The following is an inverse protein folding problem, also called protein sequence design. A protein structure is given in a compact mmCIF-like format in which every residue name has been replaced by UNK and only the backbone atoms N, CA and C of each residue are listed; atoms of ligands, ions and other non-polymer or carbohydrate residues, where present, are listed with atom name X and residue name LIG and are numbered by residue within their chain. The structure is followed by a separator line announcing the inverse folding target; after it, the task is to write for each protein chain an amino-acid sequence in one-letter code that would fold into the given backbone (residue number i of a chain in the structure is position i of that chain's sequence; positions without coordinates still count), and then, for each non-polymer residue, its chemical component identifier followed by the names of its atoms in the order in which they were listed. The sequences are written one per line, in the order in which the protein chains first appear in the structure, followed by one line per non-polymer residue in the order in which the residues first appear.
data_IF_281481358928
#
_entry.id   IF_281481358928
#
_cell.length_a   1.000
_cell.length_b   1.000
_cell.length_c   1.000
_cell.angle_alpha   90.00
_cell.angle_beta   90.00
_cell.angle_gamma   90.00
#
_symmetry.space_group_name_H-M   'P 1'
#
loop_
_entity.id
_entity.type
_entity.pdbx_description
1 polymer ?
#
# COMPACT_ATOMS: atom_id res chain seq x y z
N UNK A 1 -34.45 8.57 -50.22
CA UNK A 1 -34.96 7.29 -49.20
C UNK A 1 -34.82 8.43 -47.58
N UNK A 2 -35.86 8.31 -46.95
CA UNK A 2 -36.49 8.89 -46.09
C UNK A 2 -35.85 8.89 -45.09
N UNK A 3 -35.89 10.22 -44.08
CA UNK A 3 -34.97 10.42 -42.77
C UNK A 3 -35.31 9.42 -41.51
N UNK A 4 -36.38 8.86 -41.93
CA UNK A 4 -36.99 7.85 -40.98
C UNK A 4 -36.12 6.32 -40.85
N UNK A 5 -35.58 6.29 -41.41
CA UNK A 5 -34.31 5.18 -41.66
C UNK A 5 -33.01 5.15 -40.82
N UNK A 6 -32.73 6.66 -40.90
CA UNK A 6 -31.26 6.57 -40.15
C UNK A 6 -31.60 6.81 -39.04
N UNK A 7 -32.88 7.58 -38.40
CA UNK A 7 -32.90 7.59 -37.34
C UNK A 7 -33.33 6.27 -36.21
N UNK A 8 -33.82 5.02 -36.84
CA UNK A 8 -33.95 4.24 -36.53
C UNK A 8 -32.42 3.10 -36.50
N UNK A 9 -31.54 3.34 -37.34
CA UNK A 9 -29.96 3.27 -36.96
C UNK A 9 -29.25 3.44 -35.71
N UNK A 10 -29.39 5.11 -35.41
CA UNK A 10 -29.31 5.57 -34.50
C UNK A 10 -29.29 5.21 -32.92
N UNK A 11 -30.77 5.39 -33.06
CA UNK A 11 -31.14 4.61 -31.69
C UNK A 11 -31.12 3.14 -31.27
N UNK A 12 -30.73 2.24 -32.78
CA UNK A 12 -30.15 1.41 -32.17
C UNK A 12 -28.78 0.49 -31.79
N UNK A 13 -28.10 1.76 -32.35
CA UNK A 13 -26.49 1.61 -32.32
C UNK A 13 -26.23 2.56 -30.72
N UNK A 14 -27.09 3.76 -30.65
CA UNK A 14 -27.06 4.21 -28.83
C UNK A 14 -27.20 3.33 -28.20
N UNK A 15 -28.21 2.30 -28.05
CA UNK A 15 -28.88 1.57 -27.08
C UNK A 15 -27.81 0.28 -27.21
N UNK A 16 -26.96 -0.56 -27.91
CA UNK A 16 -25.88 -1.09 -28.20
C UNK A 16 -24.75 -0.66 -27.11
N UNK A 17 -24.06 0.47 -28.10
CA UNK A 17 -23.28 1.53 -26.81
C UNK A 17 -23.38 1.55 -25.59
N UNK A 18 -24.57 1.86 -25.60
CA UNK A 18 -24.82 1.83 -23.60
C UNK A 18 -24.80 0.20 -23.11
N UNK A 19 -25.60 -0.53 -23.60
CA UNK A 19 -25.31 -1.66 -23.05
C UNK A 19 -24.04 -2.19 -22.83
N UNK A 20 -22.73 -1.85 -24.18
CA UNK A 20 -21.70 -2.38 -23.83
C UNK A 20 -21.02 -1.68 -23.18
N UNK A 21 -21.05 -0.08 -22.96
CA UNK A 21 -20.70 0.30 -21.52
C UNK A 21 -20.88 0.04 -19.99
N UNK A 22 -22.32 -0.25 -20.38
CA UNK A 22 -23.04 -1.26 -18.83
C UNK A 22 -22.19 -2.48 -18.65
N UNK A 23 -21.92 -3.20 -19.42
CA UNK A 23 -20.81 -4.46 -19.59
C UNK A 23 -19.73 -4.21 -19.04
N UNK A 24 -19.13 -3.17 -19.55
CA UNK A 24 -17.44 -2.57 -19.59
C UNK A 24 -17.68 -2.27 -17.97
N UNK A 25 -18.52 -1.12 -17.39
CA UNK A 25 -18.59 -0.85 -15.99
C UNK A 25 -18.86 -1.60 -15.36
N UNK A 26 -19.34 -2.85 -15.63
CA UNK A 26 -19.58 -3.53 -14.72
C UNK A 26 -18.21 -4.86 -14.45
N UNK A 27 -17.42 -5.09 -15.75
CA UNK A 27 -16.52 -6.22 -15.38
C UNK A 27 -15.03 -5.50 -14.81
N UNK A 28 -15.41 -4.19 -14.53
CA UNK A 28 -13.88 -3.68 -13.74
C UNK A 28 -14.25 -3.59 -12.51
N UNK A 29 -15.21 -3.66 -11.72
CA UNK A 29 -15.30 -4.14 -10.14
C UNK A 29 -14.02 -5.41 -10.08
N UNK A 30 -13.08 -5.30 -10.73
CA UNK A 30 -11.99 -6.43 -9.90
C UNK A 30 -12.78 -6.59 -8.13
N UNK A 31 -13.07 -8.01 -8.16
CA UNK A 31 -13.97 -8.19 -6.93
C UNK A 31 -12.65 -7.90 -5.95
N UNK A 32 -12.62 -7.05 -4.93
CA UNK A 32 -11.14 -6.93 -3.91
C UNK A 32 -12.08 -8.03 -3.15
N UNK A 33 -11.03 -8.78 -3.00
CA UNK A 33 -11.25 -9.66 -2.41
C UNK A 33 -11.20 -9.65 -0.30
N UNK A 34 -12.05 -9.98 0.02
CA UNK A 34 -11.76 -9.69 1.72
C UNK A 34 -10.50 -10.44 2.24
N UNK A 35 -9.98 -9.35 2.81
CA UNK A 35 -8.34 -10.40 3.47
C UNK A 35 -9.24 -11.30 4.44
N UNK A 36 -8.69 -12.12 4.64
CA UNK A 36 -8.56 -13.25 6.20
C UNK A 36 -7.50 -13.72 6.57
N UNK A 37 -7.44 -14.97 7.83
CA UNK A 37 -6.65 -15.60 7.83
C UNK A 37 -5.97 -16.54 7.60
N UNK A 38 -6.78 -17.20 6.01
CA UNK A 38 -6.42 -18.18 5.10
C UNK A 38 -5.09 -17.70 4.07
N UNK A 39 -5.26 -16.49 3.70
CA UNK A 39 -4.40 -15.96 3.38
C UNK A 39 -2.94 -16.32 3.89
N UNK A 40 -3.20 -15.83 5.37
CA UNK A 40 -1.54 -16.32 5.76
C UNK A 40 -1.38 -18.33 6.13
N UNK A 41 -2.16 -19.08 6.24
CA UNK A 41 -2.52 -20.12 6.00
C UNK A 41 -1.85 -20.99 4.81
N UNK A 42 -1.85 -20.30 3.98
CA UNK A 42 -1.21 -20.56 2.40
C UNK A 42 0.66 -20.61 2.48
N UNK A 43 0.79 -20.18 3.24
CA UNK A 43 2.06 -19.64 3.34
C UNK A 43 2.99 -20.27 4.78
N UNK A 44 1.78 -20.56 5.41
CA UNK A 44 2.58 -21.38 6.50
C UNK A 44 3.69 -22.67 6.44
N UNK A 45 3.13 -23.43 5.62
CA UNK A 45 4.11 -24.82 4.92
C UNK A 45 5.15 -24.42 4.27
N UNK A 46 5.51 -23.32 3.80
CA UNK A 46 6.75 -22.81 2.90
C UNK A 46 7.96 -22.98 3.97
N UNK A 47 9.35 -24.19 3.47
CA UNK A 47 10.24 -23.90 3.99
C UNK A 47 11.04 -23.11 2.91
N UNK A 48 11.07 -21.79 3.15
CA UNK A 48 12.20 -21.13 2.57
C UNK A 48 13.62 -21.26 3.14
N UNK A 49 14.61 -21.35 2.59
CA UNK A 49 15.96 -21.29 3.05
C UNK A 49 16.11 -19.79 3.56
N UNK A 50 15.85 -19.32 4.64
CA UNK A 50 15.88 -17.68 5.92
C UNK A 50 16.82 -17.92 6.55
N UNK A 51 18.27 -18.68 6.57
CA UNK A 51 19.03 -19.24 7.27
C UNK A 51 20.27 -17.75 7.53
N UNK A 52 20.04 -16.70 7.57
CA UNK A 52 20.72 -15.84 7.69
C UNK A 52 20.43 -15.82 9.46
N UNK A 53 21.49 -16.00 10.32
CA UNK A 53 21.46 -15.80 11.79
C UNK A 53 20.72 -14.67 12.41
N UNK A 54 20.18 -14.60 13.66
CA UNK A 54 19.26 -13.03 14.08
C UNK A 54 20.45 -12.25 14.51
N UNK A 55 21.79 -12.58 14.93
CA UNK A 55 23.24 -11.50 15.41
C UNK A 55 23.24 -11.21 13.63
N UNK A 56 23.28 -11.88 12.12
CA UNK A 56 23.42 -11.78 11.43
C UNK A 56 22.13 -10.31 11.01
N UNK A 57 21.33 -10.64 11.26
CA UNK A 57 20.65 -9.38 10.96
C UNK A 57 20.31 -8.52 11.90
N UNK A 58 20.74 -8.66 13.13
CA UNK A 58 21.05 -7.53 13.89
C UNK A 58 22.03 -6.23 13.02
N UNK A 59 23.14 -7.17 12.77
CA UNK A 59 24.64 -6.25 12.73
C UNK A 59 24.45 -6.00 11.05
N UNK A 60 24.02 -6.82 10.09
CA UNK A 60 23.90 -6.23 8.56
C UNK A 60 22.39 -6.12 7.70
N UNK A 61 21.37 -6.18 9.09
CA UNK A 61 20.05 -6.17 8.43
C UNK A 61 19.64 -7.46 7.68
N UNK A 62 18.34 -7.58 7.65
CA UNK A 62 17.60 -8.53 6.34
C UNK A 62 17.93 -8.74 5.06
N UNK A 63 19.12 -9.43 4.91
CA UNK A 63 19.24 -10.11 3.66
C UNK A 63 18.09 -11.20 3.16
N UNK A 64 17.44 -10.77 2.33
CA UNK A 64 16.60 -12.09 1.77
C UNK A 64 17.02 -12.84 0.84
N UNK A 65 16.80 -14.11 0.16
CA UNK A 65 17.32 -14.38 -0.94
C UNK A 65 15.86 -14.68 -2.37
N UNK A 66 16.50 -14.61 -2.80
CA UNK A 66 15.17 -14.42 -4.54
C UNK A 66 13.88 -15.27 -4.17
N UNK A 67 13.93 -16.07 -4.11
CA UNK A 67 12.71 -16.97 -3.56
C UNK A 67 12.26 -16.54 -2.70
N UNK A 68 12.88 -15.89 -1.24
CA UNK A 68 12.02 -15.06 -0.19
C UNK A 68 11.33 -13.70 -0.68
N UNK A 69 12.16 -13.17 -1.70
CA UNK A 69 11.44 -11.94 -2.42
C UNK A 69 10.72 -12.24 -3.39
N UNK A 70 10.63 -13.17 -4.28
CA UNK A 70 9.39 -13.75 -4.94
C UNK A 70 7.92 -13.63 -3.89
N UNK A 71 8.03 -14.75 -2.92
CA UNK A 71 6.93 -14.74 -1.89
C UNK A 71 6.76 -13.52 -1.36
N UNK A 72 7.67 -12.95 -0.47
CA UNK A 72 7.26 -11.65 -0.29
C UNK A 72 6.00 -10.62 -1.52
N UNK A 73 6.81 -10.95 -2.30
CA UNK A 73 6.29 -10.21 -3.37
C UNK A 73 4.92 -10.56 -3.91
N UNK A 74 4.70 -11.86 -3.78
CA UNK A 74 3.15 -12.65 -4.30
C UNK A 74 2.55 -12.55 -3.43
N UNK A 75 2.44 -12.36 -1.87
CA UNK A 75 1.90 -12.09 -0.84
C UNK A 75 1.54 -10.95 -0.62
N UNK A 76 2.48 -9.61 -0.64
CA UNK A 76 1.89 -8.38 -0.60
C UNK A 76 1.39 -7.84 -1.87
N UNK A 77 1.26 -8.40 -3.08
CA UNK A 77 0.51 -8.55 -4.19
C UNK A 77 -1.50 -8.78 -4.01
N UNK A 78 -1.31 -10.17 -3.44
CA UNK A 78 -2.40 -10.64 -2.65
C UNK A 78 -3.27 -9.45 -2.29
N UNK A 79 -2.69 -9.62 -0.96
CA UNK A 79 -3.11 -7.87 0.11
C UNK A 79 -3.26 -6.88 -0.66
N UNK A 80 -2.08 -6.02 -1.38
CA UNK A 80 -2.87 -5.04 -2.30
C UNK A 80 -3.71 -5.21 -3.27
N UNK A 81 -4.22 -6.04 -3.23
CA UNK A 81 -6.13 -6.43 -4.16
C UNK A 81 -6.73 -6.77 -3.36
N UNK A 82 -6.98 -7.00 -2.32
CA UNK A 82 -8.18 -7.31 -1.05
C UNK A 82 -8.21 -5.71 -0.39
N UNK A 83 -8.80 -5.83 0.60
CA UNK A 83 -9.29 -5.20 1.40
C UNK A 83 -9.76 -5.41 3.28
N UNK A 84 -9.17 -5.19 4.25
CA UNK A 84 -10.20 -5.33 5.77
C UNK A 84 -10.56 -4.43 6.41
N UNK A 85 -11.65 -4.74 7.52
CA UNK A 85 -11.97 -3.88 8.48
C UNK A 85 -10.86 -3.82 9.44
N UNK A 86 -10.98 -2.81 10.25
CA UNK A 86 -10.19 -3.08 11.38
C UNK A 86 -9.90 -3.88 12.15
N UNK A 87 -11.14 -4.58 12.47
CA UNK A 87 -11.21 -6.02 12.83
C UNK A 87 -10.92 -7.28 12.35
N UNK A 88 -11.03 -7.20 11.04
CA UNK A 88 -10.64 -8.16 10.17
C UNK A 88 -8.88 -7.81 9.91
N UNK A 89 -8.34 -6.49 9.78
CA UNK A 89 -6.46 -6.42 10.22
C UNK A 89 -6.81 -7.29 10.99
N UNK A 90 -7.26 -7.11 12.91
CA UNK A 90 -6.65 -7.70 13.82
C UNK A 90 -6.73 -9.07 13.89
N UNK A 91 -7.90 -9.55 13.46
CA UNK A 91 -7.60 -11.24 13.15
C UNK A 91 -6.55 -11.73 12.83
N UNK A 92 -6.73 -11.16 11.19
CA UNK A 92 -4.83 -11.66 10.64
C UNK A 92 -3.59 -11.16 11.48
N UNK A 93 -3.58 -10.06 11.87
CA UNK A 93 -2.52 -9.99 12.84
C UNK A 93 -1.94 -10.51 13.90
N UNK A 94 -3.13 -11.38 14.41
CA UNK A 94 -3.02 -12.33 15.38
C UNK A 94 -2.76 -13.72 14.78
N UNK A 95 -2.98 -14.01 13.89
CA UNK A 95 -2.37 -15.15 12.57
C UNK A 95 -0.92 -15.23 11.93
N UNK A 96 -0.47 -13.74 12.04
CA UNK A 96 0.72 -13.97 11.66
C UNK A 96 1.68 -13.97 12.93
N UNK A 97 1.16 -13.30 13.97
CA UNK A 97 1.66 -13.64 15.56
C UNK A 97 1.88 -14.70 16.03
N UNK A 98 0.83 -15.98 15.93
CA UNK A 98 0.84 -16.88 16.24
C UNK A 98 1.40 -18.45 15.33
N UNK A 99 2.11 -17.79 14.00
CA UNK A 99 2.46 -18.17 12.47
C UNK A 99 3.47 -19.01 13.28
N UNK A 100 4.35 -20.48 13.17
CA UNK A 100 4.66 -21.22 13.26
C UNK A 100 5.94 -21.11 12.61
N UNK A 101 5.71 -20.27 11.12
CA UNK A 101 6.27 -20.15 9.66
C UNK A 101 7.55 -18.89 10.29
N UNK A 102 9.10 -19.61 9.63
CA UNK A 102 9.93 -18.66 10.15
C UNK A 102 9.81 -17.50 8.96
N UNK A 103 9.17 -17.82 7.99
CA UNK A 103 9.03 -16.79 7.00
C UNK A 103 8.31 -15.73 6.78
N UNK A 104 6.24 -16.44 7.72
CA UNK A 104 5.47 -15.19 8.38
C UNK A 104 6.54 -14.61 9.22
N UNK A 105 6.92 -14.64 10.11
CA UNK A 105 7.46 -14.29 11.29
C UNK A 105 8.38 -13.29 10.98
N UNK A 106 9.57 -13.87 10.04
CA UNK A 106 10.65 -12.78 9.33
C UNK A 106 10.09 -11.36 8.44
N UNK A 107 9.67 -11.71 8.27
CA UNK A 107 8.67 -10.80 7.32
C UNK A 107 6.80 -9.99 7.88
N UNK A 108 6.92 -10.39 9.29
CA UNK A 108 5.98 -9.47 10.08
C UNK A 108 5.67 -8.25 9.80
N UNK A 109 6.84 -7.45 9.70
CA UNK A 109 6.46 -5.92 9.37
C UNK A 109 5.91 -5.92 8.01
N UNK A 110 6.67 -6.32 6.88
CA UNK A 110 6.28 -6.49 5.64
C UNK A 110 4.80 -6.93 5.14
N UNK A 111 4.61 -7.66 5.85
CA UNK A 111 3.00 -8.06 5.80
C UNK A 111 1.67 -7.33 6.52
N UNK A 112 1.76 -6.57 7.65
CA UNK A 112 1.38 -5.70 8.82
C UNK A 112 0.83 -4.93 8.30
N UNK A 113 1.82 -3.71 7.93
CA UNK A 113 2.06 -2.45 7.40
C UNK A 113 1.41 -2.60 6.15
N UNK A 114 1.79 -3.71 5.16
CA UNK A 114 0.75 -3.61 4.01
C UNK A 114 -0.32 -3.63 4.13
N UNK A 115 -0.95 -5.00 5.37
CA UNK A 115 -2.31 -4.61 5.47
C UNK A 115 -2.45 -3.60 6.14
N UNK A 116 -2.31 -2.83 7.03
CA UNK A 116 -2.75 -1.87 7.63
C UNK A 116 -2.63 -0.77 6.78
N UNK A 117 -2.25 -0.54 5.22
CA UNK A 117 -2.31 0.12 4.19
C UNK A 117 -3.82 -0.70 3.49
N UNK A 118 -4.52 -1.56 3.81
CA UNK A 118 -5.83 -2.14 3.00
C UNK A 118 -6.84 -1.96 4.09
N UNK A 119 -7.03 -1.70 5.22
CA UNK A 119 -7.72 -0.98 6.14
C UNK A 119 -9.07 -0.06 5.73
N UNK A 120 -9.82 -0.74 5.19
CA UNK A 120 -10.88 0.35 4.50
C UNK A 120 -11.17 1.56 5.64
N UNK A 121 -11.54 1.74 6.53
CA UNK A 121 -12.16 2.89 7.47
C UNK A 121 -11.46 2.60 9.14
N UNK A 122 -11.15 3.63 9.93
CA UNK A 122 -10.86 3.28 11.30
C UNK A 122 -11.99 4.88 11.95
N UNK A 123 -13.16 4.64 11.75
CA UNK A 123 -13.89 5.74 12.29
C UNK A 123 -14.62 4.98 13.40
N UNK A 124 -14.47 3.64 13.95
CA UNK A 124 -15.40 3.40 15.04
C UNK A 124 -13.90 2.83 15.95
N UNK A 125 -12.61 2.51 15.34
CA UNK A 125 -11.87 1.95 16.50
C UNK A 125 -11.09 3.05 17.43
N UNK A 126 -11.01 2.67 18.95
CA UNK A 126 -10.73 3.69 19.95
C UNK A 126 -9.38 4.06 19.66
N UNK A 127 -9.08 5.16 19.92
CA UNK A 127 -8.02 6.07 19.06
C UNK A 127 -6.36 5.52 20.42
N UNK A 128 -6.97 4.87 21.15
CA UNK A 128 -5.52 4.20 21.79
C UNK A 128 -4.98 3.05 20.88
N UNK A 129 -5.61 2.04 19.99
CA UNK A 129 -5.79 1.24 19.04
C UNK A 129 -4.53 1.64 17.74
N UNK A 130 -5.76 2.81 17.32
CA UNK A 130 -5.37 3.62 16.61
C UNK A 130 -3.29 4.34 16.51
N UNK A 131 -3.08 4.82 18.18
CA UNK A 131 -2.19 5.08 18.36
C UNK A 131 -1.14 4.19 18.30
N UNK A 132 -1.29 2.99 18.99
CA UNK A 132 -0.63 2.03 18.70
C UNK A 132 0.20 1.33 17.00
N UNK A 133 -1.13 1.28 16.62
CA UNK A 133 -0.93 0.64 14.74
C UNK A 133 -0.22 1.92 14.31
N UNK A 134 -0.71 3.38 14.66
CA UNK A 134 0.09 4.31 13.94
C UNK A 134 1.83 4.23 14.54
N UNK A 135 2.17 4.55 15.47
CA UNK A 135 3.49 4.36 15.99
C UNK A 135 4.13 2.78 15.46
N UNK A 136 3.24 2.02 15.55
CA UNK A 136 4.11 0.74 14.69
C UNK A 136 4.44 1.17 12.71
N UNK A 137 3.51 1.56 12.49
CA UNK A 137 3.51 1.95 10.76
C UNK A 137 4.66 3.20 11.26
N UNK A 138 5.13 4.26 11.76
CA UNK A 138 6.45 4.81 11.74
C UNK A 138 7.34 4.72 12.00
N UNK A 139 7.43 3.34 13.18
CA UNK A 139 8.53 2.72 13.80
C UNK A 139 9.59 2.13 11.78
N UNK A 140 8.58 1.24 11.39
CA UNK A 140 8.83 0.46 10.38
C UNK A 140 9.36 0.95 9.46
N UNK A 141 8.54 2.42 9.13
CA UNK A 141 9.32 3.56 8.02
C UNK A 141 10.70 3.87 8.07
N UNK A 142 11.23 3.97 9.22
CA UNK A 142 12.61 4.45 9.65
C UNK A 142 13.44 3.51 9.60
N UNK A 143 12.67 2.21 9.41
CA UNK A 143 14.00 0.72 9.20
C UNK A 143 14.42 1.15 7.60
N UNK A 144 16.04 0.32 7.61
CA UNK A 144 16.78 0.68 6.79
C UNK A 144 16.41 -0.79 5.52
N UNK A 145 15.17 -1.49 5.88
CA UNK A 145 14.48 -2.59 5.14
C UNK A 145 14.02 -1.69 3.78
N UNK A 146 14.57 -2.32 2.79
CA UNK A 146 13.21 -1.66 1.87
C UNK A 146 11.98 -2.28 1.65
N UNK A 147 11.64 -3.44 1.70
CA UNK A 147 10.87 -4.12 1.59
C UNK A 147 9.36 -3.60 3.19
N UNK A 148 9.88 -3.43 3.88
CA UNK A 148 9.19 -2.85 5.51
C UNK A 148 8.77 -1.36 5.13
N UNK A 149 9.87 -0.50 4.09
CA UNK A 149 9.44 0.56 4.01
C UNK A 149 8.49 0.53 2.71
N UNK A 150 8.21 -0.28 2.11
CA UNK A 150 6.86 -0.03 0.91
C UNK A 150 6.20 -0.11 1.71
N UNK A 151 5.44 -1.72 2.48
CA UNK A 151 4.65 -1.35 3.16
C UNK A 151 4.11 -0.27 4.21
N UNK A 152 5.18 0.11 4.88
CA UNK A 152 4.96 1.19 5.61
C UNK A 152 4.52 2.58 5.41
N UNK A 153 5.00 2.74 3.98
CA UNK A 153 4.22 4.05 3.49
C UNK A 153 3.11 3.78 3.47
N UNK A 154 2.53 2.97 2.50
CA UNK A 154 1.26 2.57 2.48
C UNK A 154 -0.10 3.05 3.51
N UNK A 155 0.86 2.31 4.86
CA UNK A 155 0.01 2.19 6.27
C UNK A 155 0.35 3.75 6.42
N UNK A 156 1.22 4.58 6.43
CA UNK A 156 1.26 5.75 7.12
C UNK A 156 0.19 6.67 6.39
N UNK A 157 0.13 6.17 4.88
CA UNK A 157 -0.81 7.39 4.31
C UNK A 157 -2.15 7.08 4.61
N UNK A 158 -2.51 5.74 4.96
CA UNK A 158 -3.87 6.11 5.38
C UNK A 158 -4.59 6.29 7.13
N UNK A 159 -3.57 6.69 7.47
CA UNK A 159 -3.70 7.32 9.03
C UNK A 159 -3.55 8.91 8.38
N UNK A 160 -2.95 9.44 7.77
CA UNK A 160 -3.30 10.76 6.97
C UNK A 160 -2.65 11.50 8.33
N UNK A 161 -1.52 11.46 9.48
CA UNK A 161 -1.02 11.97 10.56
C UNK A 161 0.16 12.73 9.97
N UNK A 162 0.80 13.86 10.40
CA UNK A 162 1.18 14.46 9.84
C UNK A 162 3.13 13.98 10.89
N UNK A 163 2.82 13.21 11.75
CA UNK A 163 4.19 12.57 13.01
C UNK A 163 4.91 11.80 11.26
N UNK A 164 4.60 11.60 10.09
CA UNK A 164 5.43 10.80 9.46
C UNK A 164 5.93 11.42 8.35
N UNK A 165 5.37 12.41 7.99
CA UNK A 165 6.03 13.75 7.03
C UNK A 165 7.42 13.83 7.12
N UNK A 166 8.09 13.44 8.02
CA UNK A 166 9.10 14.03 8.12
C UNK A 166 10.19 12.73 7.82
N UNK A 167 9.64 11.70 8.17
CA UNK A 167 10.46 9.97 7.58
C UNK A 167 9.76 10.16 6.48
N UNK A 168 8.70 10.27 5.91
CA UNK A 168 8.74 10.56 4.40
C UNK A 168 9.33 11.19 3.53
N UNK A 169 9.45 12.45 3.76
CA UNK A 169 10.50 13.32 3.61
C UNK A 169 11.91 12.95 3.35
N UNK A 170 12.67 12.34 4.72
CA UNK A 170 13.61 11.84 4.64
C UNK A 170 13.87 10.32 3.47
N UNK A 171 12.96 9.60 3.24
CA UNK A 171 12.90 8.58 2.63
C UNK A 171 13.30 9.19 0.99
N UNK A 172 12.55 10.13 0.66
CA UNK A 172 12.56 10.65 -0.77
C UNK A 172 13.78 11.24 -0.96
N UNK A 173 14.45 11.92 -0.06
CA UNK A 173 16.19 12.81 -0.02
C UNK A 173 17.14 11.14 -0.34
N UNK A 174 16.88 10.15 0.68
CA UNK A 174 17.79 9.16 0.68
C UNK A 174 18.08 7.97 -0.09
N UNK A 175 16.42 7.74 -0.59
CA UNK A 175 16.53 6.81 -1.79
C UNK A 175 16.92 7.08 -3.22
N UNK A 176 17.72 6.51 -3.74
CA UNK A 176 17.41 6.13 -5.13
C UNK A 176 16.09 5.54 -6.07
N UNK A 177 15.42 4.86 -5.59
CA UNK A 177 14.46 3.96 -6.33
C UNK A 177 13.13 5.10 -6.23
N UNK A 178 13.25 5.51 -8.04
CA UNK A 178 11.92 6.60 -8.18
C UNK A 178 10.57 6.39 -7.44
N UNK A 179 10.19 4.62 -7.76
CA UNK A 179 9.30 4.46 -7.49
C UNK A 179 8.79 4.42 -5.65
N UNK A 180 9.89 4.35 -4.84
CA UNK A 180 9.69 4.64 -3.44
C UNK A 180 9.45 5.99 -3.48
N UNK A 181 9.68 7.04 -3.99
CA UNK A 181 9.90 8.94 -4.20
C UNK A 181 8.50 8.73 -4.40
N UNK A 182 7.56 8.33 -5.57
CA UNK A 182 6.50 8.59 -6.02
C UNK A 182 5.49 8.27 -4.75
N UNK A 183 5.80 7.05 -4.28
CA UNK A 183 4.71 6.46 -3.05
C UNK A 183 5.09 7.68 -1.69
N UNK A 184 5.70 8.00 -1.46
CA UNK A 184 6.01 8.70 -0.43
C UNK A 184 5.66 10.00 -1.15
N UNK A 185 5.65 10.78 -1.98
CA UNK A 185 5.23 11.98 -2.35
C UNK A 185 3.68 11.59 -2.38
N UNK A 186 2.89 10.68 -2.94
CA UNK A 186 1.48 10.68 -2.86
C UNK A 186 1.35 9.96 -1.42
N UNK A 187 1.95 9.75 -0.74
CA UNK A 187 1.64 9.40 0.81
C UNK A 187 1.51 10.71 2.00
N UNK A 188 2.66 12.18 1.66
CA UNK A 188 2.79 13.60 1.63
C UNK A 188 1.40 13.98 1.32
N UNK A 189 1.20 14.17 0.01
CA UNK A 189 0.02 14.20 -0.55
C UNK A 189 -1.29 14.27 0.19
N UNK A 190 -1.39 12.94 0.93
CA UNK A 190 -2.97 12.51 1.38
C UNK A 190 -2.78 13.03 2.49
N UNK A 191 -1.89 13.25 3.23
CA UNK A 191 -1.80 13.98 4.83
C UNK A 191 -2.26 15.25 4.24
N UNK A 192 -2.65 15.91 3.85
CA UNK A 192 -3.67 17.16 3.47
C UNK A 192 -3.08 19.01 4.44
N UNK A 193 -2.22 18.51 5.17
CA UNK A 193 -1.64 19.38 6.24
C UNK A 193 -0.52 20.10 5.60
N UNK A 194 -0.95 21.95 6.09
CA UNK A 194 0.27 22.64 5.74
C UNK A 194 1.33 22.16 6.09
N UNK A 195 1.95 21.38 7.07
CA UNK A 195 3.46 20.77 6.79
C UNK A 195 4.07 20.01 5.95
N UNK A 196 2.57 19.05 5.72
CA UNK A 196 3.09 18.38 4.49
C UNK A 196 3.15 18.33 3.42
N UNK A 197 2.40 20.46 2.83
CA UNK A 197 2.83 20.66 1.77
C UNK A 197 3.76 21.39 1.29
N UNK A 198 4.16 22.14 2.63
CA UNK A 198 5.73 22.90 2.68
C UNK A 198 6.93 21.69 2.45
N UNK A 199 6.84 20.29 3.06
CA UNK A 199 7.58 19.16 2.69
C UNK A 199 7.79 18.76 1.15
N UNK A 200 6.27 18.71 0.55
CA UNK A 200 6.13 18.61 -0.74
C UNK A 200 6.90 19.51 -1.78
N UNK A 201 6.89 21.09 -1.47
CA UNK A 201 7.37 21.85 -1.71
C UNK A 201 9.10 21.86 -2.05
N UNK A 202 9.26 21.60 -0.61
CA UNK A 202 10.64 21.17 -0.46
C UNK A 202 11.73 19.87 -1.44
N UNK A 203 10.44 19.34 -1.56
CA UNK A 203 11.24 18.00 -2.21
C UNK A 203 11.30 18.32 -3.46
N UNK A 204 10.98 19.56 -4.48
CA UNK A 204 11.07 19.84 -5.43
C UNK A 204 12.65 20.37 -6.21
N UNK A 205 13.03 20.77 -5.12
CA UNK A 205 14.59 21.19 -4.99
C UNK A 205 15.45 20.33 -4.22
N UNK A 206 15.16 19.07 -3.84
CA UNK A 206 16.07 17.75 -3.75
C UNK A 206 15.76 16.76 -4.50
N UNK A 207 14.88 16.49 -5.38
CA UNK A 207 14.29 15.56 -6.57
C UNK A 207 13.45 16.39 -7.82
N UNK A 208 14.43 17.01 -8.24
CA UNK A 208 13.87 17.92 -9.42
C UNK A 208 13.27 17.28 -10.83
N UNK A 209 13.54 15.94 -10.73
CA UNK A 209 12.95 15.39 -11.72
C UNK A 209 11.88 14.77 -11.56
N UNK A 210 11.02 15.43 -10.33
CA UNK A 210 9.42 14.87 -10.06
C UNK A 210 8.76 16.11 -9.74
N UNK A 211 9.28 17.22 -9.98
CA UNK A 211 9.17 18.48 -10.06
C UNK A 211 7.52 18.45 -10.44
N UNK A 212 7.22 18.09 -11.90
CA UNK A 212 5.78 17.45 -12.56
C UNK A 212 5.09 17.46 -11.38
N UNK A 213 5.22 16.05 -11.10
CA UNK A 213 4.25 15.51 -10.43
C UNK A 213 3.86 16.39 -9.04
N UNK A 214 4.81 17.06 -8.26
CA UNK A 214 4.78 17.56 -7.23
C UNK A 214 4.26 19.08 -7.43
N UNK A 215 3.93 19.66 -8.66
CA UNK A 215 3.40 20.62 -8.70
C UNK A 215 2.02 19.99 -9.45
N UNK A 216 1.47 19.12 -9.98
CA UNK A 216 0.21 18.42 -9.96
C UNK A 216 -0.56 18.56 -8.34
N UNK A 217 -0.06 17.82 -7.59
CA UNK A 217 0.30 17.54 -6.07
C UNK A 217 -0.62 18.97 -5.16
N UNK A 218 0.63 20.22 -5.80
CA UNK A 218 0.52 21.40 -4.86
C UNK A 218 -1.05 22.15 -5.74
N UNK A 219 -1.16 21.90 -7.06
CA UNK A 219 -2.33 22.75 -7.74
C UNK A 219 -3.67 21.94 -7.63
N UNK A 220 -3.60 20.59 -6.77
CA UNK A 220 -4.88 20.23 -6.10
C UNK A 220 -4.80 20.11 -4.71
N UNK A 221 -4.47 20.55 -3.46
CA UNK A 221 -3.99 20.53 -2.47
C UNK A 221 -5.28 21.01 -1.95
#
# INVERSE_FOLDING_TARGET
MSDGEQGKIYHSLLGKLTLVFLCIVVSNSAYSTQLNCELISEYEGINVDTRQSTVSEFIFGVVRKEQEMKLITELTNEIYQGHTSFDGYLSIKDCVGNSDSHFIQRNRNVILTTLLGQVTSFSDVAPASLEMERSFAETVLKQDDNYEQSGAIGAVKRFQDDRAVDALFELIVTTERQSYVRMALSSIYSIRSNYAQQKLIKAKEVKPEFESVIDEYINYW
#
